data_IF_873011451665
#
_entry.id   IF_873011451665
#
_cell.length_a   1.000
_cell.length_b   1.000
_cell.length_c   1.000
_cell.angle_alpha   90.00
_cell.angle_beta   90.00
_cell.angle_gamma   90.00
#
_symmetry.space_group_name_H-M   'P 1'
#
loop_
_entity.id
_entity.type
_entity.pdbx_description
1 polymer ?
#
# COMPACT_ATOMS: atom_id res chain seq x y z
N UNK A 1 -14.13 17.54 0.82
CA UNK A 1 -13.84 17.15 2.10
C UNK A 1 -12.50 16.45 1.21
N UNK A 2 -11.44 16.62 1.99
CA UNK A 2 -10.53 15.45 1.69
C UNK A 2 -10.38 14.77 2.74
N UNK A 3 -10.81 13.48 2.61
CA UNK A 3 -10.47 11.58 3.29
C UNK A 3 -9.24 11.73 2.65
N UNK A 4 -8.29 12.34 3.94
CA UNK A 4 -6.83 11.72 4.16
C UNK A 4 -6.96 10.24 4.57
N UNK A 5 -7.37 9.05 3.65
CA UNK A 5 -6.93 7.99 3.90
C UNK A 5 -5.53 7.55 4.58
N UNK A 6 -6.17 7.24 5.79
CA UNK A 6 -5.02 7.09 6.36
C UNK A 6 -4.83 5.48 7.07
N UNK A 7 -3.49 4.99 5.91
CA UNK A 7 -3.89 3.67 6.22
C UNK A 7 -2.53 3.25 6.96
N UNK A 8 -2.66 3.72 8.25
CA UNK A 8 -2.07 3.50 9.08
C UNK A 8 -2.30 1.53 10.12
N UNK A 9 -3.91 1.87 10.15
CA UNK A 9 -4.30 0.56 10.34
C UNK A 9 -3.50 -0.75 9.35
N UNK A 10 -2.90 -0.37 8.66
CA UNK A 10 -2.52 -1.41 7.76
C UNK A 10 -1.23 -2.23 8.46
N UNK A 11 -0.66 -1.81 9.57
CA UNK A 11 0.57 -1.75 10.26
C UNK A 11 0.40 -2.95 10.94
N UNK A 12 1.24 -3.36 10.87
CA UNK A 12 1.28 -5.41 11.75
C UNK A 12 0.40 -5.99 10.73
N UNK A 13 -0.35 -5.99 9.94
CA UNK A 13 -0.87 -6.84 9.13
C UNK A 13 0.22 -7.61 8.11
N UNK A 14 -0.41 -9.27 8.36
CA UNK A 14 0.48 -10.00 7.15
C UNK A 14 0.11 -9.54 5.74
N UNK A 15 1.30 -10.18 4.83
CA UNK A 15 1.01 -9.91 3.45
C UNK A 15 -0.92 -10.75 3.10
N UNK A 16 -0.80 -11.74 3.87
CA UNK A 16 -2.18 -12.23 2.94
C UNK A 16 -3.39 -11.23 4.06
N UNK A 17 -3.40 -10.79 4.83
CA UNK A 17 -4.45 -9.92 5.40
C UNK A 17 -4.57 -8.80 4.69
N UNK A 18 -3.30 -8.06 3.87
CA UNK A 18 -3.03 -6.76 2.98
C UNK A 18 -3.80 -7.35 1.53
N UNK A 19 -3.54 -8.52 1.16
CA UNK A 19 -4.19 -9.36 0.14
C UNK A 19 -5.79 -9.24 -0.11
N UNK A 20 -5.88 -9.74 1.25
CA UNK A 20 -7.51 -10.01 1.49
C UNK A 20 -8.46 -9.01 1.59
N UNK A 21 -7.56 -7.22 1.69
CA UNK A 21 -8.34 -6.15 1.94
C UNK A 21 -8.25 -5.51 0.96
N UNK A 22 -7.01 -5.33 0.20
CA UNK A 22 -5.93 -4.58 -0.51
C UNK A 22 -6.37 -5.07 -2.36
N UNK A 23 -6.44 -6.37 -2.14
CA UNK A 23 -6.92 -7.28 -3.24
C UNK A 23 -5.30 -7.68 -3.96
N UNK A 24 -4.83 -8.12 -4.88
CA UNK A 24 -3.85 -9.07 -5.44
C UNK A 24 -3.40 -7.33 -5.98
N UNK A 25 -2.39 -6.43 -5.82
CA UNK A 25 -1.64 -5.35 -6.33
C UNK A 25 -0.56 -5.91 -7.54
N UNK A 26 0.22 -5.00 -7.53
CA UNK A 26 1.50 -5.42 -8.96
C UNK A 26 2.48 -5.76 -8.18
N UNK A 27 2.21 -7.55 -7.17
CA UNK A 27 2.82 -7.23 -5.95
C UNK A 27 4.03 -8.53 -6.71
N UNK A 28 5.18 -8.55 -6.32
CA UNK A 28 5.97 -9.53 -5.86
C UNK A 28 6.22 -9.97 -4.78
N UNK A 29 5.19 -11.30 -4.74
CA UNK A 29 5.55 -11.83 -3.11
C UNK A 29 6.69 -11.54 -2.53
N UNK A 30 7.89 -12.21 -2.81
CA UNK A 30 9.15 -11.94 -2.82
C UNK A 30 9.63 -10.61 -2.20
N UNK A 31 9.03 -9.40 -2.76
CA UNK A 31 9.46 -8.62 -2.06
C UNK A 31 9.02 -7.90 -0.72
N UNK A 32 9.49 -6.88 -0.18
CA UNK A 32 9.78 -6.85 1.19
C UNK A 32 8.61 -4.82 1.05
N UNK A 33 8.39 -4.46 -0.21
CA UNK A 33 8.05 -3.31 -1.27
C UNK A 33 6.79 -3.91 -1.90
N UNK A 34 5.61 -3.54 -1.36
CA UNK A 34 4.29 -3.90 -2.47
C UNK A 34 4.05 -1.99 -2.67
N UNK A 35 3.39 -2.28 -3.79
CA UNK A 35 2.76 -0.41 -4.72
C UNK A 35 1.49 -0.95 -4.84
N UNK A 36 0.40 -0.11 -4.57
CA UNK A 36 -0.90 -0.16 -4.96
C UNK A 36 -1.63 1.27 -5.46
N UNK A 37 -1.96 1.13 -7.11
CA UNK A 37 -2.33 1.88 -7.09
C UNK A 37 -3.64 3.26 -6.83
N UNK A 38 -3.58 4.39 -5.90
CA UNK A 38 -5.00 4.80 -5.23
C UNK A 38 -5.30 5.33 -6.48
N UNK A 39 -5.08 6.34 -7.22
CA UNK A 39 -5.71 7.32 -7.87
C UNK A 39 -4.63 7.84 -9.33
N UNK A 40 -5.10 8.62 -10.37
CA UNK A 40 -4.44 9.99 -11.08
C UNK A 40 -4.20 11.30 -10.02
N UNK A 41 -3.35 11.95 -9.84
CA UNK A 41 -3.43 13.61 -9.76
C UNK A 41 -4.10 13.97 -10.08
N UNK A 42 -4.03 15.61 -10.53
CA UNK A 42 -4.73 16.28 -11.32
C UNK A 42 -3.68 16.65 -12.20
N UNK A 43 -2.75 16.18 -12.76
CA UNK A 43 -1.52 16.28 -13.81
C UNK A 43 -1.06 14.83 -14.26
N UNK A 44 -2.26 14.03 -13.86
CA UNK A 44 -2.15 12.19 -14.98
C UNK A 44 -1.73 11.54 -13.91
N UNK A 45 -0.35 11.81 -13.49
CA UNK A 45 0.37 11.13 -12.30
C UNK A 45 -0.48 10.10 -11.48
N UNK A 46 0.27 8.78 -11.33
CA UNK A 46 -0.50 8.23 -10.33
C UNK A 46 0.05 8.60 -8.52
N UNK A 47 -0.66 8.25 -8.30
CA UNK A 47 -0.73 8.49 -6.52
C UNK A 47 -0.66 6.96 -6.01
N UNK A 48 0.62 6.51 -5.89
CA UNK A 48 0.71 4.77 -4.88
C UNK A 48 1.09 4.97 -3.76
N UNK A 49 -0.07 3.78 -2.74
CA UNK A 49 0.62 3.53 -1.37
C UNK A 49 1.53 2.63 -1.60
N UNK A 50 2.82 3.14 -0.60
CA UNK A 50 3.74 2.17 -0.70
C UNK A 50 3.61 1.58 0.80
N UNK A 51 3.47 -0.13 0.58
CA UNK A 51 3.69 -0.93 1.74
C UNK A 51 5.37 -1.50 2.02
N UNK A 52 5.66 -1.75 3.40
CA UNK A 52 6.95 -1.99 3.57
C UNK A 52 6.44 -3.19 4.49
N UNK A 53 7.43 -4.37 4.09
CA UNK A 53 7.57 -5.36 4.80
C UNK A 53 8.37 -5.89 5.81
N UNK A 54 8.19 -6.34 6.74
CA UNK A 54 9.85 -7.07 7.38
C UNK A 54 9.36 -8.26 8.12
N UNK A 55 9.76 -9.35 7.57
CA UNK A 55 9.02 -10.86 8.30
C UNK A 55 8.06 -11.03 7.90
N UNK A 56 7.51 -10.94 7.08
CA UNK A 56 6.02 -11.11 6.59
C UNK A 56 4.91 -10.09 6.86
N UNK A 57 5.39 -9.11 7.53
CA UNK A 57 4.33 -8.15 8.75
C UNK A 57 4.83 -6.69 7.87
N UNK A 58 3.62 -6.19 7.91
CA UNK A 58 3.38 -4.61 7.45
C UNK A 58 4.61 -3.58 8.82
N UNK A 59 5.17 -2.82 8.34
CA UNK A 59 5.97 -2.48 9.23
C UNK A 59 6.14 -0.43 9.33
N UNK A 60 5.56 -0.31 7.68
CA UNK A 60 5.82 1.17 7.37
C UNK A 60 4.66 1.02 6.20
N UNK A 61 3.72 2.79 6.18
CA UNK A 61 3.15 2.76 5.11
C UNK A 61 3.39 4.35 4.39
N UNK A 62 3.66 4.52 3.31
CA UNK A 62 3.05 5.98 3.17
C UNK A 62 2.59 6.45 1.65
N UNK A 63 2.40 7.24 1.34
CA UNK A 63 2.07 7.88 0.18
C UNK A 63 3.04 8.66 -1.05
N UNK A 64 3.55 8.23 -2.21
CA UNK A 64 4.35 8.66 -3.10
C UNK A 64 3.29 9.03 -4.81
N UNK A 65 4.34 9.79 -5.28
CA UNK A 65 3.65 9.90 -6.64
C UNK A 65 4.49 10.05 -8.04
#
# INVERSE_FOLDING_TARGET
MKNTQNYNDLIGKTREEIVKELGDGFNFYPSDLWTYNLKKNWLGRWVLLYIHFEDNVVCRVHIGH
#
